data_IF_617683230638
#
_entry.id   IF_617683230638
#
_cell.length_a   1.000
_cell.length_b   1.000
_cell.length_c   1.000
_cell.angle_alpha   90.00
_cell.angle_beta   90.00
_cell.angle_gamma   90.00
#
_symmetry.space_group_name_H-M   'P 1'
#
loop_
_entity.id
_entity.type
_entity.pdbx_description
1 polymer ?
#
# COMPACT_ATOMS: atom_id res chain seq x y z
N UNK A 1 -0.65 11.85 -43.93
CA UNK A 1 0.11 11.62 -42.83
C UNK A 1 -0.43 10.59 -41.54
N UNK A 2 0.22 10.20 -40.44
CA UNK A 2 -0.28 9.58 -39.69
C UNK A 2 -0.96 10.61 -38.79
N UNK A 3 -1.73 10.62 -38.47
CA UNK A 3 -2.29 11.09 -36.92
C UNK A 3 -1.35 11.29 -36.09
N UNK A 4 -0.65 11.99 -34.98
CA UNK A 4 -0.08 12.15 -33.87
C UNK A 4 -1.16 10.87 -33.01
N UNK A 5 -0.49 9.79 -32.88
CA UNK A 5 -1.54 8.96 -32.07
C UNK A 5 -1.45 9.01 -30.59
N UNK A 6 -1.93 9.60 -30.05
CA UNK A 6 -1.24 9.78 -28.35
C UNK A 6 -1.54 9.16 -27.75
N UNK A 7 -2.81 7.80 -27.50
CA UNK A 7 -3.62 7.44 -26.53
C UNK A 7 -3.18 6.43 -26.63
N UNK A 8 -3.25 5.48 -25.30
CA UNK A 8 -3.21 4.43 -25.19
C UNK A 8 -4.45 4.16 -24.15
N UNK A 9 -5.23 2.93 -24.43
CA UNK A 9 -6.82 2.84 -23.59
C UNK A 9 -6.90 1.54 -22.71
N UNK A 10 -7.24 1.74 -21.85
CA UNK A 10 -7.72 0.49 -20.70
C UNK A 10 -8.98 0.46 -21.06
N UNK A 11 -9.39 -0.95 -21.46
CA UNK A 11 -10.84 -0.93 -21.13
C UNK A 11 -11.21 -2.22 -20.43
N UNK A 12 -12.37 -2.43 -19.47
CA UNK A 12 -13.11 -3.04 -19.17
C UNK A 12 -14.52 -3.33 -18.24
N UNK A 13 -15.31 -3.89 -18.25
CA UNK A 13 -16.71 -4.21 -17.91
C UNK A 13 -17.15 -5.25 -16.86
N UNK A 14 -18.48 -4.84 -16.56
CA UNK A 14 -19.17 -6.18 -15.79
C UNK A 14 -19.86 -6.57 -16.75
N UNK A 15 -20.78 -8.00 -16.62
CA UNK A 15 -21.68 -8.33 -17.49
C UNK A 15 -22.45 -7.80 -17.78
N UNK A 16 -23.12 -6.72 -17.23
CA UNK A 16 -24.11 -5.34 -17.75
C UNK A 16 -23.42 -4.62 -18.75
N UNK A 17 -22.35 -4.55 -18.32
CA UNK A 17 -21.47 -3.13 -19.25
C UNK A 17 -21.04 -3.57 -20.52
N UNK A 18 -21.10 -4.94 -20.63
CA UNK A 18 -19.80 -5.78 -21.66
C UNK A 18 -20.42 -5.63 -23.37
N UNK A 19 -21.79 -5.38 -23.62
CA UNK A 19 -22.05 -5.12 -24.92
C UNK A 19 -21.91 -3.34 -25.14
N UNK A 20 -21.61 -2.74 -24.04
CA UNK A 20 -21.39 -1.40 -24.51
C UNK A 20 -19.70 -1.18 -24.36
N UNK A 21 -19.19 -1.68 -24.01
CA UNK A 21 -17.71 -2.09 -24.03
C UNK A 21 -17.19 -2.26 -25.21
N UNK A 22 -17.62 -3.47 -25.76
CA UNK A 22 -17.18 -3.76 -26.81
C UNK A 22 -17.74 -2.98 -27.94
N UNK A 23 -19.06 -2.03 -28.06
CA UNK A 23 -18.94 -1.31 -28.98
C UNK A 23 -17.87 -0.29 -28.63
N UNK A 24 -17.70 0.67 -27.34
CA UNK A 24 -16.91 1.54 -27.08
C UNK A 24 -15.78 1.16 -28.02
N UNK A 25 -14.73 -0.22 -27.62
CA UNK A 25 -13.64 -0.53 -27.84
C UNK A 25 -13.87 -0.64 -29.34
N UNK A 26 -14.40 -1.13 -30.02
CA UNK A 26 -14.52 -1.32 -31.59
C UNK A 26 -14.37 0.65 -32.29
N UNK A 27 -14.86 1.50 -31.34
CA UNK A 27 -15.25 2.66 -32.02
C UNK A 27 -13.31 3.06 -31.94
N UNK A 28 -13.09 2.98 -30.72
CA UNK A 28 -11.80 3.65 -29.87
C UNK A 28 -10.73 3.13 -30.83
N UNK A 29 -10.84 1.44 -31.12
CA UNK A 29 -9.58 0.82 -33.03
C UNK A 29 -9.49 1.59 -33.69
N UNK A 30 -10.71 2.23 -34.09
CA UNK A 30 -10.80 3.59 -35.14
C UNK A 30 -10.22 4.27 -35.24
N UNK A 31 -10.51 4.95 -34.00
CA UNK A 31 -9.95 7.06 -33.83
C UNK A 31 -8.61 7.50 -33.57
N UNK A 32 -8.45 8.24 -35.04
CA UNK A 32 -7.12 8.28 -35.38
C UNK A 32 -6.20 8.73 -34.29
N UNK A 33 -6.68 9.22 -33.19
CA UNK A 33 -5.88 9.90 -32.11
C UNK A 33 -5.57 8.54 -31.02
N UNK A 34 -6.23 7.23 -31.13
CA UNK A 34 -6.15 5.79 -30.63
C UNK A 34 -4.84 5.07 -31.31
N UNK A 35 -3.80 5.06 -30.12
CA UNK A 35 -2.36 4.18 -30.78
C UNK A 35 -3.06 2.82 -30.62
N UNK A 36 -3.42 3.12 -29.78
CA UNK A 36 -3.63 1.32 -28.89
C UNK A 36 -4.97 1.16 -27.96
N UNK A 37 -5.14 0.30 -27.99
CA UNK A 37 -6.80 -0.29 -26.22
C UNK A 37 -6.69 -1.48 -26.46
N UNK A 38 -6.52 -1.85 -25.22
CA UNK A 38 -6.51 -3.04 -24.60
C UNK A 38 -7.53 -3.55 -23.40
N UNK A 39 -8.13 -4.56 -24.01
CA UNK A 39 -9.73 -4.79 -23.34
C UNK A 39 -9.20 -5.95 -22.35
N UNK A 40 -9.30 -5.61 -20.80
CA UNK A 40 -9.05 -6.64 -19.83
C UNK A 40 -10.22 -7.13 -19.94
N UNK A 41 -11.63 -7.53 -20.15
CA UNK A 41 -12.37 -7.80 -20.69
C UNK A 41 -13.90 -7.92 -19.39
N UNK A 42 -14.12 -9.10 -18.96
CA UNK A 42 -15.02 -8.81 -18.18
C UNK A 42 -15.31 -9.39 -16.57
N UNK A 43 -15.54 -8.54 -15.71
CA UNK A 43 -15.35 -9.08 -14.04
C UNK A 43 -16.19 -8.54 -13.39
N UNK A 44 -16.14 -9.00 -12.28
CA UNK A 44 -17.08 -7.92 -11.00
C UNK A 44 -16.60 -6.31 -11.20
N UNK A 45 -17.67 -5.62 -10.98
CA UNK A 45 -17.35 -4.11 -11.46
C UNK A 45 -16.30 -3.50 -11.12
N UNK A 46 -15.91 -4.31 -9.70
CA UNK A 46 -15.06 -3.22 -9.08
C UNK A 46 -13.33 -4.10 -9.02
N UNK A 47 -13.44 -5.35 -9.81
CA UNK A 47 -12.77 -6.17 -10.24
C UNK A 47 -11.73 -5.32 -11.58
N UNK A 48 -13.07 -5.61 -12.38
CA UNK A 48 -12.71 -4.27 -14.00
C UNK A 48 -12.09 -2.85 -13.42
N UNK A 49 -13.41 -2.57 -12.73
CA UNK A 49 -12.64 -0.74 -12.55
C UNK A 49 -10.97 -1.03 -12.10
N UNK A 50 -10.77 -1.98 -10.83
CA UNK A 50 -9.63 -1.98 -10.05
C UNK A 50 -8.18 -2.20 -11.19
N UNK A 51 -8.64 -3.20 -12.45
CA UNK A 51 -7.42 -3.48 -13.20
C UNK A 51 -7.38 -2.16 -14.52
N UNK A 52 -8.56 -1.59 -14.55
CA UNK A 52 -8.43 -0.09 -15.54
C UNK A 52 -7.53 0.94 -14.94
N UNK A 53 -7.94 1.33 -13.63
CA UNK A 53 -7.21 1.88 -12.96
C UNK A 53 -6.50 1.98 -12.33
N UNK A 54 -5.34 0.95 -12.11
CA UNK A 54 -4.20 0.57 -11.56
C UNK A 54 -3.44 0.79 -12.78
N UNK A 55 -3.66 0.53 -14.00
CA UNK A 55 -2.79 0.39 -15.73
C UNK A 55 -2.64 2.17 -15.86
N UNK A 56 -3.60 2.78 -15.70
CA UNK A 56 -3.73 4.09 -15.92
C UNK A 56 -2.66 4.32 -14.70
N UNK A 57 -2.70 4.86 -13.66
CA UNK A 57 -1.96 5.14 -13.00
C UNK A 57 -0.21 4.94 -13.37
N UNK A 58 -0.32 3.71 -13.00
CA UNK A 58 1.45 2.79 -13.36
C UNK A 58 1.57 3.96 -14.73
N UNK A 59 0.97 3.92 -16.00
CA UNK A 59 1.83 4.23 -17.10
C UNK A 59 1.85 5.50 -17.02
N UNK A 60 1.08 6.51 -16.37
CA UNK A 60 1.01 8.06 -16.27
C UNK A 60 2.62 8.56 -15.25
N UNK A 61 3.11 7.66 -15.35
CA UNK A 61 4.54 7.62 -14.94
C UNK A 61 5.97 8.07 -15.61
N UNK A 62 5.58 7.18 -16.66
CA UNK A 62 6.86 7.45 -17.69
C UNK A 62 7.03 8.51 -18.30
N UNK A 63 7.88 9.07 -18.16
CA UNK A 63 9.14 10.20 -18.19
C UNK A 63 9.62 10.33 -19.81
N UNK A 64 8.93 9.80 -21.06
CA UNK A 64 9.47 9.30 -22.13
C UNK A 64 8.91 10.44 -22.95
N UNK A 65 9.77 11.30 -23.68
CA UNK A 65 8.95 12.10 -24.68
C UNK A 65 8.14 11.48 -26.05
N UNK A 66 8.13 10.27 -25.93
CA UNK A 66 7.07 9.89 -26.93
C UNK A 66 5.87 8.83 -26.38
N UNK A 67 5.96 9.04 -24.85
CA UNK A 67 4.90 8.46 -24.34
C UNK A 67 3.52 8.46 -24.76
N UNK A 68 2.88 7.40 -25.04
CA UNK A 68 1.39 7.70 -25.05
C UNK A 68 0.35 8.12 -23.38
N UNK A 69 -0.59 9.19 -23.73
CA UNK A 69 -1.44 9.23 -22.79
C UNK A 69 -1.84 7.94 -22.20
N UNK A 70 -1.89 7.51 -20.77
CA UNK A 70 -2.61 6.43 -20.85
C UNK A 70 -4.15 7.32 -20.11
N UNK A 71 -5.13 6.22 -20.94
CA UNK A 71 -6.43 6.83 -20.05
C UNK A 71 -7.34 5.42 -19.83
N UNK A 72 -8.67 5.36 -19.30
CA UNK A 72 -9.34 4.09 -19.04
C UNK A 72 -10.89 4.64 -19.72
N UNK A 73 -11.54 3.49 -19.95
CA UNK A 73 -12.92 2.97 -20.21
C UNK A 73 -14.06 1.90 -19.49
N UNK A 74 -14.32 2.15 -17.95
CA UNK A 74 -15.11 1.61 -17.60
C UNK A 74 -16.63 1.39 -17.57
N UNK A 75 -16.83 0.03 -17.98
CA UNK A 75 -18.61 0.02 -18.17
C UNK A 75 -19.15 -1.01 -17.19
N UNK A 76 -20.28 -0.67 -16.36
CA UNK A 76 -21.28 -1.17 -15.71
C UNK A 76 -22.49 -0.69 -15.58
N UNK A 77 -23.69 -1.61 -15.07
CA UNK A 77 -24.82 -1.50 -15.42
C UNK A 77 -25.48 0.19 -15.45
N UNK A 78 -24.72 1.35 -14.63
CA UNK A 78 -25.17 2.50 -14.70
C UNK A 78 -23.92 3.41 -14.54
N UNK A 79 -22.71 3.18 -14.66
CA UNK A 79 -21.23 3.36 -14.71
C UNK A 79 -20.98 4.21 -12.88
N UNK A 80 -22.00 4.47 -12.62
CA UNK A 80 -21.70 4.90 -11.03
C UNK A 80 -20.74 3.79 -10.16
N UNK A 81 -20.89 2.92 -10.07
CA UNK A 81 -20.08 2.12 -9.50
C UNK A 81 -19.02 1.60 -9.56
N UNK A 82 -18.27 1.47 -11.04
CA UNK A 82 -16.96 1.13 -11.56
C UNK A 82 -16.09 2.69 -11.71
N UNK A 83 -17.11 3.60 -11.80
CA UNK A 83 -16.65 5.13 -11.21
C UNK A 83 -16.04 5.66 -9.78
N UNK A 84 -16.54 4.96 -8.74
CA UNK A 84 -16.69 5.09 -7.99
C UNK A 84 -15.26 3.80 -7.10
N UNK A 85 -15.16 2.91 -7.79
CA UNK A 85 -14.04 2.04 -7.56
C UNK A 85 -12.64 2.35 -7.71
N UNK A 86 -13.03 3.18 -9.38
CA UNK A 86 -11.40 3.33 -10.48
C UNK A 86 -10.90 5.04 -9.13
N UNK A 87 -11.70 5.48 -8.87
CA UNK A 87 -11.08 6.46 -8.08
C UNK A 87 -10.29 6.15 -6.76
N UNK A 88 -10.11 5.30 -6.43
CA UNK A 88 -9.55 4.57 -5.36
C UNK A 88 -8.29 4.34 -5.26
N UNK A 89 -7.35 4.49 -6.43
CA UNK A 89 -6.31 4.45 -6.99
C UNK A 89 -5.96 5.82 -7.39
N UNK A 90 -4.44 6.26 -7.04
CA UNK A 90 -3.82 7.25 -6.64
C UNK A 90 -3.79 7.58 -8.44
N UNK A 91 -4.08 9.09 -8.11
CA UNK A 91 -3.84 9.68 -9.76
C UNK A 91 -4.86 8.85 -10.80
N UNK A 92 -5.64 8.31 -10.70
CA UNK A 92 -7.28 8.34 -11.48
C UNK A 92 -8.30 8.94 -10.79
N UNK A 93 -9.09 9.94 -12.21
CA UNK A 93 -10.09 10.92 -11.96
C UNK A 93 -11.40 10.11 -12.56
N UNK A 94 -11.54 9.37 -12.45
CA UNK A 94 -13.10 8.78 -13.11
C UNK A 94 -13.94 9.24 -12.58
N UNK A 95 -15.20 9.63 -13.75
CA UNK A 95 -16.51 10.54 -13.76
C UNK A 95 -17.05 9.63 -14.67
N UNK A 96 -18.45 9.10 -14.06
CA UNK A 96 -19.72 8.65 -15.10
C UNK A 96 -20.18 10.19 -15.84
N UNK A 97 -20.33 10.04 -17.30
CA UNK A 97 -20.70 10.84 -18.08
C UNK A 97 -21.79 10.30 -19.09
N UNK A 98 -22.92 10.97 -18.98
CA UNK A 98 -24.12 10.48 -19.87
C UNK A 98 -24.37 11.32 -21.00
N UNK A 99 -23.82 12.29 -21.02
CA UNK A 99 -23.81 13.08 -22.75
C UNK A 99 -22.59 13.42 -22.95
N UNK A 100 -22.42 13.74 -24.50
CA UNK A 100 -20.74 14.55 -24.62
C UNK A 100 -20.27 15.94 -23.94
N UNK A 101 -21.55 16.88 -23.59
CA UNK A 101 -21.19 18.00 -22.92
C UNK A 101 -20.71 17.05 -21.01
N UNK A 102 -20.77 16.33 -20.88
CA UNK A 102 -20.72 15.75 -19.72
C UNK A 102 -18.92 15.47 -19.73
N UNK A 103 -18.58 15.31 -20.61
CA UNK A 103 -17.73 14.41 -21.16
C UNK A 103 -16.33 15.84 -21.14
N UNK A 104 -17.02 16.71 -22.04
CA UNK A 104 -16.33 18.01 -22.25
C UNK A 104 -16.07 18.67 -20.69
N UNK A 105 -16.92 18.75 -20.22
CA UNK A 105 -17.01 19.33 -18.70
C UNK A 105 -15.93 18.75 -17.67
N UNK A 106 -16.34 17.21 -17.96
CA UNK A 106 -15.25 16.91 -16.80
C UNK A 106 -13.83 16.56 -16.98
N UNK A 107 -13.62 16.64 -18.85
CA UNK A 107 -12.04 16.44 -19.10
C UNK A 107 -11.98 18.24 -18.63
N UNK A 108 -12.25 18.94 -18.95
CA UNK A 108 -12.02 20.56 -18.63
C UNK A 108 -11.91 20.98 -17.32
N UNK A 109 -12.33 20.64 -16.91
CA UNK A 109 -13.04 20.58 -15.16
C UNK A 109 -12.15 19.81 -14.05
N UNK A 110 -11.67 18.24 -14.25
CA UNK A 110 -11.72 17.27 -13.68
C UNK A 110 -10.50 16.38 -13.90
N UNK A 111 -10.09 17.00 -15.05
CA UNK A 111 -9.09 16.12 -15.70
C UNK A 111 -9.59 14.73 -16.03
N UNK A 112 -10.28 14.18 -15.95
CA UNK A 112 -10.98 13.33 -15.91
C UNK A 112 -10.30 12.42 -16.93
N UNK A 113 -9.42 11.16 -16.62
CA UNK A 113 -8.58 10.41 -17.34
C UNK A 113 -9.31 8.63 -17.08
N UNK A 114 -10.18 8.44 -16.29
CA UNK A 114 -11.23 7.44 -16.85
C UNK A 114 -12.60 7.61 -17.09
N UNK A 115 -13.07 7.49 -18.13
CA UNK A 115 -14.58 7.43 -18.71
C UNK A 115 -15.40 6.48 -18.11
N UNK A 116 -16.33 6.99 -17.35
CA UNK A 116 -17.35 5.18 -16.78
C UNK A 116 -19.02 5.69 -17.74
N UNK A 117 -19.35 4.48 -17.87
CA UNK A 117 -20.49 4.30 -18.78
C UNK A 117 -22.00 3.42 -18.23
N UNK A 118 -22.37 3.83 -18.78
CA UNK A 118 -23.61 2.97 -18.12
C UNK A 118 -24.61 1.96 -19.58
N UNK A 119 -24.25 1.00 -19.06
CA UNK A 119 -24.52 -0.55 -19.86
C UNK A 119 -25.99 -0.55 -20.18
N UNK A 120 -26.90 0.21 -19.20
CA UNK A 120 -28.09 0.22 -19.35
C UNK A 120 -28.61 1.53 -20.22
N UNK A 121 -28.53 2.60 -19.65
CA UNK A 121 -28.72 3.44 -20.09
C UNK A 121 -28.02 4.35 -21.52
N UNK A 122 -26.88 4.18 -21.80
CA UNK A 122 -26.21 4.79 -22.94
C UNK A 122 -26.13 3.74 -23.75
N UNK A 123 -26.70 4.53 -24.91
CA UNK A 123 -27.01 3.56 -26.20
C UNK A 123 -25.40 3.78 -26.98
N UNK A 124 -24.99 3.03 -28.18
CA UNK A 124 -23.60 3.14 -28.59
C UNK A 124 -23.19 4.00 -29.39
N UNK A 125 -23.93 4.47 -30.10
CA UNK A 125 -23.57 6.20 -30.60
C UNK A 125 -23.52 7.05 -29.79
N UNK A 126 -24.82 6.89 -29.38
CA UNK A 126 -23.95 8.36 -27.84
C UNK A 126 -22.87 8.04 -27.09
N UNK A 127 -22.62 7.01 -26.55
CA UNK A 127 -21.51 6.34 -26.08
C UNK A 127 -20.18 6.76 -26.92
N UNK A 128 -20.00 6.39 -28.43
CA UNK A 128 -19.23 7.28 -29.26
C UNK A 128 -18.86 8.18 -29.35
N UNK A 129 -20.12 9.18 -29.05
CA UNK A 129 -19.51 10.49 -29.20
C UNK A 129 -19.52 11.20 -27.57
N UNK A 130 -19.91 10.57 -26.73
CA UNK A 130 -19.09 11.12 -25.32
C UNK A 130 -17.44 10.39 -25.00
N UNK A 131 -17.16 9.23 -25.90
CA UNK A 131 -15.58 9.29 -26.15
C UNK A 131 -14.78 10.01 -26.82
N UNK A 132 -15.51 10.24 -28.13
CA UNK A 132 -14.72 11.38 -28.56
C UNK A 132 -14.32 12.49 -28.12
N UNK A 133 -15.77 12.89 -27.72
CA UNK A 133 -15.72 14.32 -26.89
C UNK A 133 -14.39 14.68 -25.81
N UNK A 134 -14.47 13.35 -24.90
CA UNK A 134 -13.75 13.01 -23.86
C UNK A 134 -12.09 13.13 -24.33
N UNK A 135 -11.89 12.04 -25.20
CA UNK A 135 -10.74 12.37 -26.37
C UNK A 135 -10.25 13.78 -26.60
N UNK A 136 -11.06 14.33 -27.04
CA UNK A 136 -10.83 15.66 -28.22
C UNK A 136 -10.48 16.82 -27.19
N UNK A 137 -10.96 16.37 -25.64
CA UNK A 137 -10.61 18.16 -24.80
C UNK A 137 -9.68 18.00 -24.16
N UNK A 138 -9.08 18.82 -23.95
CA UNK A 138 -7.30 19.12 -23.00
C UNK A 138 -8.40 19.45 -21.51
N UNK A 139 -7.16 19.26 -20.53
CA UNK A 139 -8.24 19.85 -19.50
C UNK A 139 -7.59 21.28 -19.77
N UNK A 140 -8.23 22.13 -18.66
CA UNK A 140 -8.67 23.57 -18.74
C UNK A 140 -9.01 24.18 -19.84
N UNK A 141 -9.71 23.56 -20.74
CA UNK A 141 -9.94 24.29 -21.80
C UNK A 141 -11.85 24.76 -21.97
N UNK A 142 -11.92 25.74 -22.76
CA UNK A 142 -13.25 26.29 -22.75
C UNK A 142 -14.28 24.91 -22.89
N UNK A 143 -15.69 24.89 -22.17
CA UNK A 143 -16.47 24.13 -22.26
C UNK A 143 -17.92 24.34 -21.76
N UNK A 144 -19.05 23.72 -21.81
CA UNK A 144 -20.50 24.54 -21.52
C UNK A 144 -20.75 24.67 -20.28
N UNK A 145 -19.64 24.08 -18.91
CA UNK A 145 -19.52 25.19 -18.09
C UNK A 145 -19.27 26.46 -17.69
N UNK A 146 -18.06 26.80 -18.77
CA UNK A 146 -17.53 27.77 -18.58
C UNK A 146 -18.52 28.92 -19.99
N UNK A 147 -19.31 28.86 -20.02
CA UNK A 147 -20.29 28.93 -21.28
C UNK A 147 -19.06 28.93 -22.71
N UNK A 148 -18.59 28.31 -23.13
CA UNK A 148 -17.76 28.03 -23.65
C UNK A 148 -16.66 28.68 -24.23
N UNK A 149 -16.54 29.66 -22.64
CA UNK A 149 -15.62 31.13 -23.23
C UNK A 149 -14.23 30.51 -22.27
N UNK A 150 -13.06 31.36 -22.33
CA UNK A 150 -11.88 31.01 -21.11
C UNK A 150 -12.25 31.19 -20.15
N UNK A 151 -11.54 30.33 -18.92
CA UNK A 151 -11.81 30.51 -17.82
C UNK A 151 -11.44 31.65 -17.14
N UNK A 152 -11.88 32.57 -16.27
CA UNK A 152 -11.89 34.24 -15.55
C UNK A 152 -10.18 33.35 -14.84
N UNK A 153 -9.45 34.38 -15.02
CA UNK A 153 -8.23 34.20 -13.96
C UNK A 153 -8.51 33.60 -12.56
N UNK A 154 -9.22 33.59 -11.57
CA UNK A 154 -9.18 32.92 -10.95
C UNK A 154 -9.71 31.50 -10.58
N UNK A 155 -10.59 31.30 -11.74
CA UNK A 155 -10.68 29.82 -12.15
C UNK A 155 -9.48 29.21 -12.78
N UNK A 156 -9.11 30.13 -13.82
CA UNK A 156 -7.67 29.49 -13.89
C UNK A 156 -6.69 28.92 -12.65
N UNK A 157 -6.24 29.83 -12.21
CA UNK A 157 -5.12 29.51 -10.96
C UNK A 157 -6.06 28.79 -9.89
N UNK A 158 -6.95 28.28 -9.71
CA UNK A 158 -7.65 27.45 -8.92
C UNK A 158 -7.32 25.87 -9.57
N UNK A 159 -7.93 26.13 -11.16
CA UNK A 159 -7.52 24.64 -11.57
C UNK A 159 -6.09 24.30 -12.15
N UNK A 160 -5.31 25.66 -12.05
CA UNK A 160 -3.93 24.93 -12.56
C UNK A 160 -3.16 24.60 -10.93
N UNK A 161 -3.50 24.51 -9.90
CA UNK A 161 -3.04 24.39 -8.50
C UNK A 161 -4.33 22.95 -7.99
N UNK A 162 -4.99 22.75 -8.56
CA UNK A 162 -6.15 21.43 -8.46
C UNK A 162 -5.30 20.17 -8.25
N UNK A 163 -4.18 19.58 -9.87
CA UNK A 163 -3.90 18.42 -9.55
C UNK A 163 -3.10 18.35 -8.35
N UNK A 164 -2.25 18.73 -8.05
CA UNK A 164 -0.82 18.83 -7.22
C UNK A 164 -2.21 18.79 -5.62
N UNK A 165 -3.05 19.73 -5.29
CA UNK A 165 -3.64 19.60 -4.34
C UNK A 165 -4.77 18.72 -3.98
N UNK A 166 -5.15 18.08 -4.85
CA UNK A 166 -6.14 16.77 -5.05
C UNK A 166 -5.21 15.59 -4.65
N UNK A 167 -4.21 15.69 -5.57
CA UNK A 167 -2.88 14.61 -4.94
C UNK A 167 -2.84 14.21 -3.57
N UNK A 168 -2.66 15.63 -2.87
CA UNK A 168 -1.99 15.87 -1.56
C UNK A 168 -3.79 15.57 -0.52
N UNK A 169 -4.55 15.30 -1.19
CA UNK A 169 -6.00 14.85 -0.04
C UNK A 169 -5.57 13.62 0.91
N UNK A 170 -5.39 12.67 -0.09
CA UNK A 170 -5.00 11.47 1.02
C UNK A 170 -3.87 11.82 2.11
N UNK A 171 -3.07 12.35 1.97
CA UNK A 171 -2.29 13.06 3.21
C UNK A 171 -3.05 13.84 3.81
N UNK A 172 -4.31 14.32 3.51
CA UNK A 172 -4.82 15.30 4.33
C UNK A 172 -5.24 15.45 5.50
N UNK A 173 -5.18 16.88 5.86
CA UNK A 173 -4.46 17.30 7.30
C UNK A 173 -3.25 17.52 7.74
N UNK A 174 -2.64 18.37 8.75
CA UNK A 174 -1.34 18.52 8.76
C UNK A 174 -0.95 17.44 9.72
N UNK A 175 0.28 16.62 8.24
CA UNK A 175 0.86 15.73 9.04
C UNK A 175 0.40 14.88 10.20
N UNK A 176 -0.89 14.04 10.60
CA UNK A 176 -1.08 13.21 11.27
C UNK A 176 -0.02 12.81 11.81
N UNK A 177 0.79 13.47 13.08
CA UNK A 177 2.21 13.27 13.40
C UNK A 177 1.82 11.51 13.58
N UNK A 178 2.44 11.16 12.84
CA UNK A 178 3.08 9.18 13.22
C UNK A 178 3.36 9.80 14.44
N UNK A 179 2.49 9.29 15.58
CA UNK A 179 3.11 10.21 16.87
C UNK A 179 5.01 9.95 16.62
N UNK A 180 5.64 10.48 17.37
CA UNK A 180 7.12 10.72 16.94
C UNK A 180 7.14 9.16 18.11
N UNK A 181 6.34 8.74 19.01
CA UNK A 181 6.18 8.01 20.01
C UNK A 181 5.44 6.90 18.99
N UNK A 182 6.07 5.95 18.60
CA UNK A 182 5.69 4.29 18.34
C UNK A 182 4.36 4.27 19.22
N UNK A 183 2.87 3.54 18.87
CA UNK A 183 2.37 3.32 20.05
C UNK A 183 2.15 1.73 20.75
N UNK A 184 3.48 0.97 20.61
CA UNK A 184 3.81 0.25 21.61
C UNK A 184 5.10 1.06 22.70
N UNK A 185 5.86 1.66 22.13
CA UNK A 185 6.09 2.68 23.18
C UNK A 185 5.50 3.64 24.03
N UNK A 186 4.36 4.29 23.12
CA UNK A 186 3.58 4.98 24.29
C UNK A 186 3.00 3.93 25.48
N UNK A 187 2.50 2.84 25.09
CA UNK A 187 1.77 1.88 26.21
C UNK A 187 2.96 1.30 26.89
N UNK A 188 4.42 1.73 26.96
CA UNK A 188 5.17 1.37 27.74
C UNK A 188 5.52 2.63 28.76
N UNK A 189 5.22 3.69 28.47
CA UNK A 189 5.60 4.98 29.01
C UNK A 189 5.24 4.98 30.74
N UNK A 190 5.80 4.85 31.45
CA UNK A 190 5.99 4.97 32.92
C UNK A 190 5.08 3.34 33.59
N UNK A 191 5.53 2.45 33.07
CA UNK A 191 5.64 0.96 33.46
C UNK A 191 6.82 0.79 34.37
N UNK A 192 6.40 0.44 35.75
CA UNK A 192 7.58 -0.56 36.10
C UNK A 192 7.81 -1.98 35.88
N UNK A 193 9.00 -2.67 35.47
CA UNK A 193 9.43 -3.78 35.19
C UNK A 193 9.73 -4.64 37.14
N UNK A 194 9.60 -5.94 36.62
CA UNK A 194 10.19 -6.78 37.88
C UNK A 194 11.41 -7.90 36.97
N UNK A 195 12.24 -8.00 37.88
CA UNK A 195 13.35 -9.25 38.05
C UNK A 195 12.32 -10.38 36.88
N UNK A 196 13.38 -10.91 35.87
CA UNK A 196 12.81 -11.92 35.70
C UNK A 196 14.49 -12.90 36.50
N UNK A 197 13.95 -13.42 37.03
CA UNK A 197 14.98 -14.20 38.21
C UNK A 197 15.39 -15.36 37.75
N UNK A 198 15.12 -16.32 36.35
CA UNK A 198 15.75 -17.01 35.77
C UNK A 198 16.51 -16.65 34.98
N UNK A 199 16.48 -15.29 34.52
CA UNK A 199 17.20 -14.76 33.71
C UNK A 199 18.03 -13.45 34.13
N UNK A 200 19.32 -13.75 34.42
CA UNK A 200 20.26 -12.84 35.02
C UNK A 200 20.27 -11.20 34.15
N UNK A 201 19.92 -10.04 34.59
CA UNK A 201 19.29 -8.95 33.79
C UNK A 201 18.77 -8.71 33.00
N UNK A 202 17.35 -9.44 33.32
CA UNK A 202 16.16 -9.49 32.41
C UNK A 202 15.38 -9.38 33.56
N UNK A 203 14.27 -7.81 33.08
CA UNK A 203 12.92 -7.22 33.72
C UNK A 203 12.32 -7.63 32.47
N UNK A 204 10.56 -7.90 32.97
CA UNK A 204 9.89 -7.90 32.42
C UNK A 204 8.38 -7.39 33.06
N UNK A 205 7.28 -6.57 32.03
CA UNK A 205 6.02 -6.27 32.22
C UNK A 205 5.01 -6.68 31.87
N UNK A 206 3.91 -7.66 31.73
CA UNK A 206 3.18 -8.18 31.55
C UNK A 206 1.83 -6.88 31.30
N UNK A 207 1.83 -6.90 30.03
CA UNK A 207 0.47 -5.91 29.44
C UNK A 207 -1.08 -6.39 29.70
N UNK A 208 -1.00 -7.56 29.32
CA UNK A 208 -1.94 -8.14 28.64
C UNK A 208 -1.66 -9.70 29.03
N UNK A 209 -2.94 -10.27 29.16
CA UNK A 209 -3.06 -11.72 29.96
C UNK A 209 -3.50 -12.96 29.12
N UNK A 210 -4.48 -12.31 27.76
CA UNK A 210 -4.77 -13.13 26.73
C UNK A 210 -5.10 -12.46 25.71
N UNK A 211 -4.37 -12.73 24.56
CA UNK A 211 -3.33 -13.65 24.26
C UNK A 211 -2.15 -12.94 25.37
N UNK A 212 -1.48 -13.80 26.05
CA UNK A 212 -0.24 -12.66 26.82
C UNK A 212 0.55 -11.66 25.85
N UNK A 213 1.14 -11.38 26.57
CA UNK A 213 2.18 -9.73 26.11
C UNK A 213 2.89 -9.13 26.71
N UNK A 214 3.93 -8.81 26.75
CA UNK A 214 4.86 -8.15 27.70
C UNK A 214 5.85 -7.74 27.23
N UNK A 215 6.56 -6.41 28.02
CA UNK A 215 7.56 -5.79 27.67
C UNK A 215 8.53 -6.34 28.68
N UNK A 216 9.72 -6.53 27.55
CA UNK A 216 11.33 -7.51 28.13
C UNK A 216 11.60 -6.46 27.94
N UNK A 217 12.79 -6.72 29.19
CA UNK A 217 14.01 -5.32 28.95
C UNK A 217 15.32 -6.48 29.41
N UNK A 218 16.65 -6.28 28.82
CA UNK A 218 17.84 -7.01 28.85
C UNK A 218 18.80 -5.88 28.57
N UNK A 219 20.15 -6.05 30.11
CA UNK A 219 21.27 -5.17 29.65
C UNK A 219 22.41 -5.84 28.78
N UNK A 220 22.99 -4.72 28.10
CA UNK A 220 23.88 -4.74 27.56
C UNK A 220 24.91 -6.03 27.76
N UNK A 221 25.30 -7.03 27.39
CA UNK A 221 26.52 -8.24 27.61
C UNK A 221 25.49 -9.27 28.26
N UNK A 222 23.90 -9.05 28.87
CA UNK A 222 23.09 -10.59 29.19
C UNK A 222 22.85 -11.29 28.04
N UNK A 223 23.00 -12.16 28.12
CA UNK A 223 22.99 -13.77 27.63
C UNK A 223 21.92 -14.40 28.27
N UNK A 224 20.72 -15.13 27.19
CA UNK A 224 19.71 -16.22 27.15
C UNK A 224 20.59 -17.41 27.17
N UNK A 225 20.51 -18.36 27.72
CA UNK A 225 21.00 -19.84 27.58
C UNK A 225 20.46 -20.17 26.38
N UNK A 226 20.52 -21.32 26.03
CA UNK A 226 19.61 -22.36 25.17
C UNK A 226 18.35 -22.83 25.97
N UNK A 227 17.25 -22.27 25.36
CA UNK A 227 16.25 -22.62 25.70
C UNK A 227 14.94 -22.58 24.97
N UNK A 228 13.73 -23.04 25.15
CA UNK A 228 12.30 -23.57 24.55
C UNK A 228 10.95 -23.21 25.57
N UNK A 229 10.17 -22.90 24.83
CA UNK A 229 8.90 -22.63 24.87
C UNK A 229 7.77 -23.61 24.82
N UNK A 230 6.74 -23.79 25.75
CA UNK A 230 5.83 -25.05 24.81
C UNK A 230 4.68 -24.28 23.93
N UNK A 231 4.73 -22.47 24.10
CA UNK A 231 4.13 -21.79 22.87
C UNK A 231 4.98 -20.98 22.02
N UNK A 232 4.84 -20.67 20.76
CA UNK A 232 5.35 -20.06 20.05
C UNK A 232 5.51 -18.73 20.37
N UNK A 233 6.24 -17.67 20.09
CA UNK A 233 6.14 -16.06 20.46
C UNK A 233 6.48 -15.69 19.46
N UNK A 234 5.99 -14.44 19.15
CA UNK A 234 6.43 -13.07 18.73
C UNK A 234 7.05 -12.13 18.99
N UNK A 235 8.18 -11.44 18.41
CA UNK A 235 8.98 -10.27 19.18
C UNK A 235 8.63 -8.98 18.35
N UNK A 236 8.71 -8.22 18.77
CA UNK A 236 9.57 -6.67 17.87
C UNK A 236 10.17 -5.86 18.84
N UNK A 237 11.76 -6.23 18.69
CA UNK A 237 13.03 -5.06 19.37
C UNK A 237 12.33 -3.82 19.39
N UNK A 238 11.98 -2.93 20.48
CA UNK A 238 11.74 -1.76 20.18
C UNK A 238 13.29 -0.78 20.54
N UNK A 239 14.12 -1.20 21.22
CA UNK A 239 15.24 -0.11 21.08
C UNK A 239 16.41 -1.55 21.63
N UNK A 240 17.23 -1.19 20.35
CA UNK A 240 18.48 -1.84 21.07
C UNK A 240 19.12 -2.90 20.19
N UNK A 241 20.61 -3.93 20.50
CA UNK A 241 20.50 -4.51 19.40
C UNK A 241 20.63 -6.23 19.88
N UNK A 242 20.19 -7.03 19.56
CA UNK A 242 20.29 -8.81 20.14
C UNK A 242 20.41 -9.56 18.91
N UNK A 243 21.45 -10.91 19.64
CA UNK A 243 21.45 -11.95 18.07
C UNK A 243 20.68 -13.01 18.52
N UNK A 244 19.67 -13.60 18.23
CA UNK A 244 19.47 -14.86 18.09
C UNK A 244 19.77 -15.67 17.67
N UNK A 245 20.36 -17.26 17.88
CA UNK A 245 20.69 -18.26 17.05
C UNK A 245 19.50 -19.37 17.85
N UNK A 246 18.98 -19.49 16.84
CA UNK A 246 17.93 -20.83 16.48
C UNK A 246 18.68 -22.30 16.28
N UNK A 247 18.98 -22.71 17.22
CA UNK A 247 19.77 -24.32 17.14
C UNK A 247 19.43 -25.49 16.81
N UNK A 248 17.76 -25.22 16.40
CA UNK A 248 17.42 -26.30 15.94
C UNK A 248 17.45 -26.18 14.70
N UNK A 249 17.00 -24.98 13.78
CA UNK A 249 17.09 -24.77 12.51
C UNK A 249 18.56 -24.01 12.17
N UNK A 250 19.71 -24.17 12.74
CA UNK A 250 21.19 -23.80 12.99
C UNK A 250 21.14 -22.56 12.13
N UNK A 251 20.48 -21.46 11.99
CA UNK A 251 20.46 -20.25 11.62
C UNK A 251 20.59 -18.93 12.70
N UNK A 252 20.55 -17.86 12.21
CA UNK A 252 21.03 -17.03 13.39
C UNK A 252 20.30 -15.62 12.59
N UNK A 253 19.92 -14.14 13.80
CA UNK A 253 19.18 -13.47 13.36
C UNK A 253 19.32 -12.04 13.96
N UNK A 254 20.49 -11.06 13.85
CA UNK A 254 20.92 -9.92 13.99
C UNK A 254 19.63 -8.93 14.32
N UNK A 255 19.04 -8.98 15.12
CA UNK A 255 18.15 -7.97 15.23
C UNK A 255 18.11 -6.51 16.04
N UNK A 256 17.68 -5.67 15.58
CA UNK A 256 17.68 -4.18 16.00
C UNK A 256 16.29 -3.63 15.88
N UNK A 257 16.58 -2.44 16.61
CA UNK A 257 15.25 -1.46 16.33
C UNK A 257 14.28 -1.86 15.10
N UNK A 258 13.24 -2.08 15.50
CA UNK A 258 12.19 -2.13 14.30
C UNK A 258 11.42 -3.40 14.25
N UNK A 259 12.72 -4.58 14.14
CA UNK A 259 12.90 -5.93 13.56
C UNK A 259 11.64 -7.21 14.65
N UNK A 260 11.44 -8.10 13.37
CA UNK A 260 10.34 -8.90 14.30
C UNK A 260 10.87 -10.19 13.67
N UNK A 261 10.79 -10.93 14.76
CA UNK A 261 11.03 -12.52 14.49
C UNK A 261 9.88 -12.95 15.92
N UNK A 262 9.52 -14.19 14.60
CA UNK A 262 8.71 -15.47 15.25
C UNK A 262 9.74 -16.72 15.51
N UNK A 263 9.54 -17.02 16.76
CA UNK A 263 10.28 -18.09 17.27
C UNK A 263 8.95 -19.68 17.56
N UNK A 264 8.68 -20.39 16.61
CA UNK A 264 8.15 -21.44 16.42
C UNK A 264 8.19 -22.55 18.33
N UNK A 265 6.83 -22.59 18.79
CA UNK A 265 6.93 -23.87 19.77
C UNK A 265 7.80 -24.67 19.52
N UNK A 266 8.41 -25.36 21.02
CA UNK A 266 9.72 -26.18 21.14
C UNK A 266 11.27 -25.63 20.47
N UNK A 267 11.32 -24.52 19.36
CA UNK A 267 12.52 -24.05 18.75
C UNK A 267 13.52 -23.84 20.08
N UNK A 268 14.66 -24.77 20.49
CA UNK A 268 15.97 -24.14 20.63
C UNK A 268 16.60 -23.16 20.04
N UNK A 269 16.83 -22.13 20.95
CA UNK A 269 17.40 -20.62 20.84
C UNK A 269 18.10 -20.07 22.03
N UNK A 270 19.02 -19.38 21.87
CA UNK A 270 19.80 -18.93 22.69
C UNK A 270 19.78 -17.08 22.17
N UNK A 271 20.46 -16.27 23.17
CA UNK A 271 19.99 -15.03 22.57
C UNK A 271 21.86 -14.47 23.47
N UNK A 272 22.09 -13.02 22.69
CA UNK A 272 23.18 -12.01 23.03
C UNK A 272 22.34 -10.66 23.14
N UNK A 273 22.72 -10.36 24.01
CA UNK A 273 22.51 -8.60 24.04
C UNK A 273 23.62 -7.65 23.67
N UNK A 274 23.85 -7.04 22.77
CA UNK A 274 24.90 -6.39 22.60
C UNK A 274 24.73 -5.11 23.00
N UNK A 275 23.66 -4.08 23.01
CA UNK A 275 23.25 -2.91 23.70
C UNK A 275 22.16 -3.34 24.90
N UNK A 276 21.82 -2.33 26.06
CA UNK A 276 20.75 -2.15 26.37
C UNK A 276 19.52 -2.29 26.06
N UNK A 277 18.18 -3.29 25.71
CA UNK A 277 17.72 -3.98 24.86
C UNK A 277 16.24 -3.95 25.40
N UNK A 278 15.36 -3.82 24.72
CA UNK A 278 13.87 -3.57 25.17
C UNK A 278 13.16 -3.85 23.50
N UNK A 279 12.60 -5.26 23.98
CA UNK A 279 11.29 -5.81 23.08
C UNK A 279 9.96 -5.98 23.47
N UNK A 280 9.05 -5.97 22.62
CA UNK A 280 7.83 -6.42 23.27
C UNK A 280 7.38 -7.71 22.77
N UNK A 281 7.26 -8.72 23.66
CA UNK A 281 6.77 -10.47 22.94
C UNK A 281 5.41 -10.65 23.56
N UNK A 282 4.59 -11.60 22.17
CA UNK A 282 3.23 -11.91 22.77
C UNK A 282 3.34 -13.67 22.98
N UNK A 283 2.48 -14.21 23.19
CA UNK A 283 2.58 -15.37 23.14
C UNK A 283 1.15 -16.13 23.73
N UNK A 284 0.84 -17.20 23.13
CA UNK A 284 -0.59 -18.24 23.89
C UNK A 284 -0.25 -18.65 24.50
N UNK A 285 -1.16 -19.05 25.71
CA UNK A 285 -1.07 -19.71 27.15
C UNK A 285 0.04 -19.04 28.18
N UNK A 286 -0.33 -20.29 29.23
CA UNK A 286 0.67 -19.52 30.15
C UNK A 286 2.40 -19.63 29.49
N UNK A 287 3.18 -18.69 30.14
CA UNK A 287 4.83 -18.50 30.79
C UNK A 287 5.29 -20.02 30.94
N UNK A 288 6.28 -20.43 30.04
CA UNK A 288 7.37 -21.44 30.88
C UNK A 288 8.27 -21.07 30.07
N UNK A 289 9.13 -21.62 30.35
CA UNK A 289 11.09 -21.52 29.81
C UNK A 289 11.39 -22.88 30.25
N UNK A 290 12.25 -23.43 29.65
CA UNK A 290 12.71 -24.35 29.82
C UNK A 290 14.12 -24.67 29.13
N UNK A 291 15.58 -23.94 30.35
CA UNK A 291 16.44 -23.80 29.96
C UNK A 291 17.60 -25.45 29.51
N UNK A 292 17.73 -25.39 28.44
CA UNK A 292 18.51 -26.45 27.60
C UNK A 292 19.89 -26.52 28.17
N UNK A 293 20.43 -25.34 28.61
CA UNK A 293 22.21 -25.49 29.22
C UNK A 293 22.11 -24.29 29.73
N UNK A 294 23.09 -24.07 30.71
CA UNK A 294 23.33 -23.28 31.73
C UNK A 294 24.34 -22.50 31.00
N UNK A 295 24.82 -20.44 31.56
CA UNK A 295 24.85 -19.95 31.46
C UNK A 295 26.24 -19.67 31.00
N UNK A 296 27.22 -20.10 31.73
CA UNK A 296 28.50 -20.75 31.71
C UNK A 296 28.76 -21.49 30.32
N UNK A 297 28.29 -22.54 29.63
CA UNK A 297 27.99 -22.99 28.41
C UNK A 297 27.78 -21.68 27.59
N UNK A 298 26.87 -20.93 27.53
CA UNK A 298 25.80 -20.12 26.64
C UNK A 298 27.26 -19.18 26.65
N UNK A 299 28.01 -18.99 27.61
CA UNK A 299 29.05 -17.31 26.87
C UNK A 299 30.30 -18.21 27.14
N UNK A 300 31.04 -19.29 26.88
CA UNK A 300 31.74 -20.47 26.23
C UNK A 300 31.54 -20.18 25.10
N UNK A 301 30.09 -20.82 24.18
CA UNK A 301 29.21 -21.09 23.01
C UNK A 301 30.20 -19.67 22.37
N UNK A 302 29.18 -18.72 22.84
CA UNK A 302 29.13 -17.09 22.04
C UNK A 302 30.37 -16.69 21.68
N UNK A 303 31.07 -16.75 22.72
CA UNK A 303 32.48 -16.00 22.95
C UNK A 303 33.35 -16.74 21.88
N UNK A 304 32.88 -18.18 21.56
CA UNK A 304 34.10 -19.16 20.43
C UNK A 304 33.34 -18.47 19.04
N UNK A 305 31.64 -18.26 18.84
CA UNK A 305 31.44 -18.10 17.78
C UNK A 305 31.92 -16.67 17.21
N UNK A 306 31.82 -15.56 18.30
CA UNK A 306 32.25 -14.33 18.04
C UNK A 306 33.80 -14.13 17.99
N UNK A 307 34.84 -14.91 18.26
CA UNK A 307 36.12 -14.93 18.34
C UNK A 307 36.20 -15.42 16.71
N UNK A 308 35.24 -16.24 16.51
CA UNK A 308 36.01 -16.82 15.34
C UNK A 308 35.44 -15.82 14.10
N UNK A 309 34.94 -15.23 14.18
CA UNK A 309 34.33 -13.92 12.86
C UNK A 309 34.94 -13.06 12.92
N UNK A 310 35.52 -12.94 14.28
CA UNK A 310 36.70 -11.58 14.16
C UNK A 310 38.41 -11.83 13.50
N UNK A 311 38.45 -13.30 13.97
CA UNK A 311 39.84 -13.45 12.99
C UNK A 311 39.81 -13.69 11.22
N UNK A 312 38.84 -12.83 10.26
CA UNK A 312 38.89 -13.04 9.35
C UNK A 312 38.89 -11.89 9.11
#
# INVERSE_FOLDING_TARGET
MAADRRFKIFAAADGFGQPLKDAVVAHLRTHPAVAEVLDLGVDKYYAAAASVASNVAETSDSDAEHALEARGVVVCGTGAGVAIFANKYPGVYATHCASAADAVNTRSINACNVLALSGIATPPDVAAAIADAWLATPFRAPCPASGDAPWPEDIQSFLDSAPAEMAAIPEGSVPVPVPESCAICCLRKGMEFEPVGIMPGGEMRIVRESPTSAYVRFKAGSVEPAHHHTFGHDLVVIKGKKKVWNLTKKDSYDLVDGDFLFTPAGDVHRVKYFEDTEFFIRWDGHWDIFLDEDLDTAHNAIDAELGAATGK
#
